data_IF_055991008433
#
_entry.id   IF_055991008433
#
_cell.length_a   1.000
_cell.length_b   1.000
_cell.length_c   1.000
_cell.angle_alpha   90.00
_cell.angle_beta   90.00
_cell.angle_gamma   90.00
#
_symmetry.space_group_name_H-M   'P 1'
#
loop_
_entity.id
_entity.type
_entity.pdbx_description
1 polymer ?
#
# COMPACT_ATOMS: atom_id res chain seq x y z
N UNK A 1 -3.75 -16.35 15.67
CA UNK A 1 -4.40 -15.04 14.98
C UNK A 1 -3.77 -13.95 15.58
N UNK A 2 -3.24 -12.99 15.20
CA UNK A 2 -2.67 -11.99 15.85
C UNK A 2 -3.50 -10.32 15.75
N UNK A 3 -4.31 -9.80 14.81
CA UNK A 3 -5.21 -9.04 14.89
C UNK A 3 -6.19 -9.70 14.07
N UNK A 4 -7.15 -9.54 14.95
CA UNK A 4 -8.82 -9.87 14.73
C UNK A 4 -9.37 -8.56 14.61
N UNK A 5 -10.04 -8.31 13.06
CA UNK A 5 -11.08 -7.61 13.16
C UNK A 5 -12.60 -7.95 12.90
N UNK A 6 -13.56 -7.67 13.49
CA UNK A 6 -14.86 -8.65 13.54
C UNK A 6 -15.91 -7.26 13.44
N UNK A 7 -16.61 -6.95 12.26
CA UNK A 7 -17.72 -6.88 12.04
C UNK A 7 -18.16 -5.01 12.51
N UNK A 8 -16.79 -4.27 12.26
CA UNK A 8 -16.30 -2.97 12.36
C UNK A 8 -17.25 -2.19 11.38
N UNK A 9 -17.71 -1.42 12.05
CA UNK A 9 -18.93 -0.58 11.55
C UNK A 9 -18.83 0.83 11.87
N UNK A 10 -18.60 2.39 10.90
CA UNK A 10 -18.20 3.28 11.67
C UNK A 10 -18.42 4.00 10.93
N UNK A 11 -19.90 4.68 10.67
CA UNK A 11 -20.64 6.23 9.99
C UNK A 11 -20.55 7.42 10.53
N UNK A 12 -20.35 8.22 9.68
CA UNK A 12 -20.26 9.82 9.11
C UNK A 12 -21.14 10.30 9.04
N UNK A 13 -21.28 11.83 8.66
CA UNK A 13 -22.72 12.55 8.12
C UNK A 13 -22.33 11.97 6.76
N UNK A 14 -23.74 12.02 5.49
CA UNK A 14 -23.72 11.65 4.74
C UNK A 14 -23.11 10.04 4.03
N UNK A 15 -23.15 9.18 5.43
CA UNK A 15 -23.03 7.85 5.10
C UNK A 15 -21.38 7.52 4.53
N UNK A 16 -20.88 8.52 4.59
CA UNK A 16 -19.41 8.05 4.71
C UNK A 16 -18.68 7.06 5.96
N UNK A 17 -17.80 5.80 5.73
CA UNK A 17 -17.06 5.66 6.80
C UNK A 17 -16.74 4.30 6.56
N UNK A 18 -17.29 2.81 7.35
CA UNK A 18 -17.02 1.73 7.14
C UNK A 18 -18.04 0.94 7.23
N UNK A 19 -18.58 0.05 6.91
CA UNK A 19 -19.71 -0.97 6.87
C UNK A 19 -19.29 -2.19 7.04
N UNK A 20 -19.22 -2.92 8.23
CA UNK A 20 -19.18 -4.12 8.82
C UNK A 20 -17.73 -4.99 7.74
N UNK A 21 -16.86 -4.03 8.49
CA UNK A 21 -15.48 -4.85 7.92
C UNK A 21 -15.11 -5.51 9.03
N UNK A 22 -14.82 -7.19 8.27
CA UNK A 22 -14.04 -8.42 8.81
C UNK A 22 -13.18 -8.77 8.43
N UNK A 23 -11.85 -8.13 9.25
CA UNK A 23 -10.32 -8.85 8.53
C UNK A 23 -9.82 -9.33 9.39
N UNK A 24 -8.36 -10.34 9.25
CA UNK A 24 -7.09 -10.36 10.07
C UNK A 24 -5.88 -10.74 9.97
N UNK A 25 -5.07 -10.05 10.42
CA UNK A 25 -3.62 -10.18 10.54
C UNK A 25 -2.99 -11.06 10.56
N UNK A 26 -2.08 -12.05 10.32
CA UNK A 26 -0.99 -12.77 10.60
C UNK A 26 0.40 -12.12 11.65
N UNK A 27 1.16 -12.82 12.23
CA UNK A 27 1.70 -12.35 13.32
C UNK A 27 3.11 -11.65 12.05
N UNK A 28 3.42 -10.58 11.51
CA UNK A 28 4.91 -10.38 11.00
C UNK A 28 4.20 -10.42 9.17
N UNK A 29 2.93 -10.58 9.51
CA UNK A 29 2.24 -9.75 7.85
C UNK A 29 2.65 -8.45 7.59
N UNK A 30 2.77 -8.56 6.09
CA UNK A 30 2.70 -6.61 5.65
C UNK A 30 1.35 -7.09 4.84
N UNK A 31 -0.06 -6.11 4.84
CA UNK A 31 -0.98 -6.12 4.58
C UNK A 31 -1.23 -4.76 3.86
N UNK A 32 -2.08 -4.20 2.57
CA UNK A 32 -2.02 -2.96 1.74
C UNK A 32 -3.27 -3.10 2.49
N UNK A 33 -3.95 -2.16 2.65
CA UNK A 33 -5.31 -1.65 2.20
C UNK A 33 -5.11 -0.57 1.11
N UNK A 34 -6.26 -1.23 0.06
CA UNK A 34 -5.86 -0.42 -1.38
C UNK A 34 -7.69 -0.03 -1.86
N UNK A 35 -7.56 0.91 -2.44
CA UNK A 35 -9.13 1.83 -2.61
C UNK A 35 -9.12 2.74 -3.14
N UNK A 36 -10.16 3.73 -3.46
CA UNK A 36 -9.80 4.98 -4.55
C UNK A 36 -10.35 6.06 -3.10
N UNK A 37 -9.86 7.39 -3.16
CA UNK A 37 -9.97 8.15 -2.12
C UNK A 37 -11.19 8.59 -1.71
N UNK A 38 -11.43 8.11 -0.44
CA UNK A 38 -12.78 8.45 0.20
C UNK A 38 -13.51 6.70 0.56
N UNK A 39 -12.91 5.77 0.21
CA UNK A 39 -13.52 4.58 0.35
C UNK A 39 -13.14 3.79 1.85
N UNK A 40 -12.84 4.73 2.91
CA UNK A 40 -12.54 4.22 4.00
C UNK A 40 -11.45 3.85 4.80
N UNK A 41 -10.33 3.51 4.35
CA UNK A 41 -9.06 2.96 4.32
C UNK A 41 -8.63 3.85 5.97
N UNK A 42 -8.80 5.04 5.55
CA UNK A 42 -7.61 5.80 6.89
C UNK A 42 -8.97 5.94 7.78
N UNK A 43 -10.51 5.64 7.41
CA UNK A 43 -10.90 5.97 8.86
C UNK A 43 -10.73 4.42 9.41
N UNK A 44 -11.17 3.03 8.86
CA UNK A 44 -10.19 1.91 9.76
C UNK A 44 -9.16 1.55 9.77
N UNK A 45 -7.72 2.39 9.39
CA UNK A 45 -6.85 2.64 10.09
C UNK A 45 -6.70 3.16 11.64
N UNK A 46 -7.52 4.65 11.55
CA UNK A 46 -7.51 5.40 12.71
C UNK A 46 -8.59 4.57 13.90
N UNK A 47 -9.56 3.48 13.09
CA UNK A 47 -10.14 2.89 14.25
C UNK A 47 -9.07 2.12 15.05
N UNK A 48 -8.58 1.49 14.09
CA UNK A 48 -7.50 0.54 14.50
C UNK A 48 -6.53 0.68 15.60
N UNK A 49 -5.88 2.12 14.98
CA UNK A 49 -5.07 2.82 15.92
C UNK A 49 -5.66 3.51 16.82
N UNK A 50 -7.10 3.36 17.12
CA UNK A 50 -7.57 3.98 18.49
C UNK A 50 -7.85 5.51 18.56
N UNK A 51 -7.73 6.52 16.97
CA UNK A 51 -7.52 7.31 17.32
C UNK A 51 -9.38 7.62 16.51
N UNK A 52 -10.31 6.83 16.16
CA UNK A 52 -11.56 6.99 15.64
C UNK A 52 -12.18 5.82 16.98
N UNK A 53 -13.40 6.10 17.55
CA UNK A 53 -14.55 4.82 18.10
C UNK A 53 -15.12 4.37 17.00
N UNK A 54 -15.29 3.20 16.84
CA UNK A 54 -16.04 2.44 16.36
C UNK A 54 -17.96 2.61 16.35
N UNK A 55 -19.03 2.17 15.77
CA UNK A 55 -20.07 2.45 16.02
C UNK A 55 -20.74 1.09 16.73
N UNK A 56 -19.98 -0.21 16.19
CA UNK A 56 -20.51 -1.58 16.02
C UNK A 56 -19.26 -2.58 15.98
N UNK A 57 -19.00 -3.41 16.21
CA UNK A 57 -17.97 -4.47 16.12
C UNK A 57 -16.72 -4.52 17.03
N UNK A 58 -15.76 -5.64 16.77
CA UNK A 58 -14.71 -5.58 18.11
C UNK A 58 -13.30 -5.30 17.58
N UNK A 59 -12.13 -5.32 17.95
CA UNK A 59 -11.35 -5.67 17.97
C UNK A 59 -10.10 -6.32 18.36
N UNK A 60 -9.21 -7.33 18.59
CA UNK A 60 -8.78 -8.08 19.43
C UNK A 60 -7.24 -8.00 18.60
N UNK A 61 -6.13 -7.80 19.87
CA UNK A 61 -4.78 -8.05 19.92
C UNK A 61 -4.39 -9.23 20.39
N UNK A 62 -3.55 -9.98 20.09
CA UNK A 62 -3.72 -11.63 20.77
C UNK A 62 -4.43 -12.11 21.48
N UNK A 63 -5.68 -12.53 21.22
CA UNK A 63 -6.95 -12.42 21.84
C UNK A 63 -7.75 -11.87 22.81
N UNK A 64 -6.74 -10.12 22.84
CA UNK A 64 -7.03 -9.33 23.40
C UNK A 64 -8.33 -8.42 23.13
N UNK A 65 -9.49 -8.23 23.72
CA UNK A 65 -9.81 -7.18 23.69
C UNK A 65 -9.74 -5.74 23.56
N UNK A 66 -9.59 -5.45 22.77
CA UNK A 66 -8.80 -3.66 22.38
C UNK A 66 -10.08 -3.09 21.93
N UNK A 67 -10.87 -3.04 21.47
CA UNK A 67 -11.81 -2.22 20.77
C UNK A 67 -12.08 -0.76 21.76
N UNK A 68 -12.24 -0.58 23.47
CA UNK A 68 -12.28 0.20 23.96
C UNK A 68 -11.39 1.09 24.21
N UNK A 69 -9.41 0.27 23.74
CA UNK A 69 -8.37 1.20 24.22
C UNK A 69 -8.25 2.18 23.25
N UNK A 70 -7.86 3.12 24.36
CA UNK A 70 -7.58 4.92 23.65
C UNK A 70 -5.85 4.02 23.15
N UNK A 71 -5.71 5.04 21.77
CA UNK A 71 -4.00 4.76 20.97
C UNK A 71 -2.93 4.61 21.97
N UNK A 72 -2.75 5.11 23.21
CA UNK A 72 -1.87 5.17 24.12
C UNK A 72 -1.39 3.60 24.86
N UNK A 73 -2.76 2.85 24.89
CA UNK A 73 -3.05 1.74 25.46
C UNK A 73 -2.70 0.80 24.42
N UNK A 74 -2.77 1.22 23.22
CA UNK A 74 -2.60 -0.09 22.24
C UNK A 74 -0.89 -0.63 21.84
N UNK A 75 -1.06 -1.28 21.53
CA UNK A 75 0.69 -1.95 21.07
C UNK A 75 0.91 -1.94 19.58
N UNK A 76 -0.41 -0.69 19.17
CA UNK A 76 0.16 -0.65 17.84
C UNK A 76 0.13 0.99 17.44
N UNK A 77 1.09 1.31 16.73
CA UNK A 77 2.08 2.65 16.31
C UNK A 77 1.21 3.22 14.97
N UNK A 78 1.30 4.41 14.91
CA UNK A 78 0.76 5.38 13.70
C UNK A 78 1.48 6.28 12.66
N UNK A 79 2.29 5.75 11.87
CA UNK A 79 3.08 6.89 11.00
C UNK A 79 1.99 7.42 9.78
N UNK A 80 1.43 8.66 10.39
CA UNK A 80 0.98 9.44 9.32
C UNK A 80 1.42 9.99 8.14
N UNK A 81 0.54 10.26 7.29
CA UNK A 81 0.57 10.70 5.84
C UNK A 81 1.92 12.03 5.90
N UNK A 82 1.60 12.86 6.73
CA UNK A 82 2.81 14.19 7.00
C UNK A 82 3.32 13.80 8.10
N UNK A 83 4.21 12.73 8.48
CA UNK A 83 5.28 12.21 9.15
C UNK A 83 4.68 12.77 10.41
N UNK A 84 4.16 13.57 10.99
CA UNK A 84 4.07 14.38 12.07
C UNK A 84 4.86 14.49 13.14
N UNK A 85 6.02 15.23 12.24
CA UNK A 85 7.13 15.13 13.47
C UNK A 85 7.37 16.43 14.12
N UNK A 86 7.73 16.89 15.12
CA UNK A 86 8.18 17.55 15.86
C UNK A 86 8.92 18.72 15.15
N UNK A 87 8.54 20.01 14.86
CA UNK A 87 9.51 21.16 13.93
C UNK A 87 10.23 21.62 14.92
N UNK A 88 10.30 21.87 16.05
CA UNK A 88 10.86 22.60 17.06
C UNK A 88 11.91 21.63 17.90
N UNK A 89 11.68 20.34 17.33
CA UNK A 89 12.54 18.86 17.59
C UNK A 89 13.76 18.96 16.81
N UNK A 90 15.03 18.40 17.41
CA UNK A 90 15.83 17.92 16.79
C UNK A 90 15.36 16.00 16.25
N UNK A 91 16.37 15.35 15.21
CA UNK A 91 16.24 14.12 14.97
C UNK A 91 15.95 13.26 16.19
N UNK A 92 17.46 13.03 17.00
CA UNK A 92 17.02 11.92 18.17
C UNK A 92 15.76 12.48 19.20
N UNK A 93 15.53 13.91 19.18
CA UNK A 93 14.69 14.40 20.22
C UNK A 93 13.15 13.81 19.68
N UNK A 94 12.92 13.61 18.23
CA UNK A 94 11.94 13.36 17.75
C UNK A 94 11.98 11.51 17.86
N UNK A 95 13.00 10.89 17.62
CA UNK A 95 13.12 9.84 18.12
C UNK A 95 12.75 8.78 19.27
N UNK A 96 13.42 9.99 20.17
CA UNK A 96 13.42 9.39 21.87
C UNK A 96 11.85 9.69 22.65
N UNK A 97 11.46 10.61 21.94
CA UNK A 97 9.83 11.68 22.69
C UNK A 97 8.91 10.15 23.13
N UNK A 98 8.66 9.32 22.82
CA UNK A 98 7.46 8.61 23.13
C UNK A 98 8.26 7.70 24.12
N UNK A 99 9.53 7.66 24.50
CA UNK A 99 10.49 6.39 24.85
C UNK A 99 10.07 6.73 26.58
N UNK A 100 10.44 8.28 27.07
CA UNK A 100 9.59 9.18 28.07
C UNK A 100 8.26 8.72 28.97
N UNK A 101 7.49 7.84 28.09
CA UNK A 101 5.99 7.75 28.39
C UNK A 101 6.29 6.25 29.05
N UNK A 102 7.40 5.20 28.76
CA UNK A 102 7.42 3.63 28.84
C UNK A 102 8.37 3.97 29.89
N UNK A 103 8.98 4.59 30.57
CA UNK A 103 9.52 4.61 32.14
C UNK A 103 10.80 4.60 31.60
N UNK A 104 11.56 4.62 30.36
CA UNK A 104 13.33 4.78 30.04
C UNK A 104 13.98 6.10 31.00
N UNK A 105 14.75 5.65 31.15
CA UNK A 105 15.79 6.80 31.58
C UNK A 105 16.29 7.43 30.60
N UNK A 106 16.94 8.75 30.86
CA UNK A 106 17.49 9.70 30.03
C UNK A 106 18.29 8.73 28.63
N UNK A 107 19.53 7.92 29.65
CA UNK A 107 20.69 7.61 29.45
C UNK A 107 20.35 6.26 28.03
N UNK A 108 19.37 5.40 28.66
CA UNK A 108 18.37 4.19 28.08
C UNK A 108 17.99 4.83 26.18
N UNK A 109 16.89 5.96 26.44
CA UNK A 109 16.06 6.73 25.56
C UNK A 109 17.09 7.09 24.60
N UNK A 110 18.37 7.74 24.80
CA UNK A 110 19.47 8.47 23.96
C UNK A 110 19.84 7.12 22.94
N UNK A 111 20.35 5.93 23.78
CA UNK A 111 20.71 4.50 23.30
C UNK A 111 20.34 4.10 22.27
N UNK A 112 18.84 3.87 22.75
CA UNK A 112 17.58 3.18 21.73
C UNK A 112 17.37 4.20 20.60
N UNK A 113 17.38 5.68 20.90
CA UNK A 113 17.44 6.43 19.33
C UNK A 113 17.92 6.20 18.63
N UNK A 114 19.54 6.14 19.23
CA UNK A 114 20.48 5.91 18.08
C UNK A 114 20.53 4.61 17.42
N UNK A 115 20.33 3.63 18.24
CA UNK A 115 20.11 2.32 17.66
C UNK A 115 19.09 2.21 16.44
N UNK A 116 17.46 2.92 16.89
CA UNK A 116 16.83 2.75 15.92
C UNK A 116 17.33 3.69 14.43
N UNK A 117 17.63 4.96 14.71
CA UNK A 117 18.25 5.46 13.84
C UNK A 117 19.32 5.20 12.60
N UNK A 118 20.05 3.96 13.34
CA UNK A 118 21.38 3.63 12.53
C UNK A 118 20.47 2.12 11.71
N UNK A 119 19.56 1.88 12.28
CA UNK A 119 18.20 1.14 12.06
C UNK A 119 17.30 1.82 10.56
N UNK A 120 17.59 2.81 10.46
CA UNK A 120 16.63 3.54 9.04
C UNK A 120 17.48 4.19 8.46
N UNK A 121 18.94 3.89 8.65
CA UNK A 121 20.25 4.78 7.90
C UNK A 121 20.18 5.95 8.29
N UNK A 122 20.20 6.56 9.21
CA UNK A 122 20.06 7.89 9.62
C UNK A 122 21.17 8.27 10.94
N UNK A 123 22.53 7.09 10.88
CA UNK A 123 23.33 7.78 11.85
C UNK A 123 24.35 8.90 11.51
N UNK A 124 24.43 9.42 12.19
CA UNK A 124 24.99 10.73 12.33
C UNK A 124 24.04 11.83 12.10
N UNK A 125 23.04 12.09 11.50
CA UNK A 125 21.79 12.99 11.34
C UNK A 125 21.00 13.45 12.88
N UNK A 126 21.75 12.97 14.13
CA UNK A 126 20.81 12.82 15.59
C UNK A 126 20.55 14.15 15.88
N UNK A 127 21.89 15.26 15.76
CA UNK A 127 21.50 16.61 16.01
C UNK A 127 20.88 17.81 14.92
N UNK A 128 20.50 17.27 13.71
CA UNK A 128 19.96 17.90 12.85
C UNK A 128 18.27 18.63 12.92
N UNK A 129 18.32 19.32 12.84
CA UNK A 129 16.83 19.90 12.52
C UNK A 129 16.25 19.19 11.47
N UNK A 130 14.56 18.97 11.76
CA UNK A 130 13.82 17.80 10.63
C UNK A 130 13.51 19.27 9.54
N UNK A 131 13.79 20.25 9.70
CA UNK A 131 13.66 20.84 8.44
C UNK A 131 14.72 20.87 7.69
N UNK A 132 16.16 20.44 7.91
CA UNK A 132 17.28 20.40 6.93
C UNK A 132 16.84 18.99 6.37
N UNK A 133 16.07 18.03 6.94
CA UNK A 133 16.01 17.25 5.99
C UNK A 133 15.44 16.99 4.76
N UNK A 134 15.67 16.12 3.83
CA UNK A 134 14.26 15.59 2.75
C UNK A 134 13.47 14.83 3.27
N UNK A 135 12.61 14.64 2.12
CA UNK A 135 11.43 14.14 2.65
C UNK A 135 11.47 12.57 2.95
N UNK A 136 12.35 11.99 1.89
CA UNK A 136 12.49 10.53 2.41
C UNK A 136 13.32 10.16 3.50
N UNK A 137 14.26 11.38 4.18
CA UNK A 137 15.06 11.46 5.45
C UNK A 137 13.99 11.51 6.49
N UNK A 138 12.53 12.22 6.58
CA UNK A 138 11.65 12.84 7.39
C UNK A 138 11.06 11.25 7.85
N UNK A 139 10.90 10.76 6.52
CA UNK A 139 9.93 9.55 6.54
C UNK A 139 10.83 8.64 7.50
N UNK A 140 11.65 8.34 7.36
CA UNK A 140 13.03 7.63 8.03
C UNK A 140 12.71 7.65 9.49
N UNK A 141 13.23 9.41 9.95
CA UNK A 141 12.57 9.66 10.80
C UNK A 141 11.50 9.65 12.09
N UNK A 142 10.52 8.95 10.93
CA UNK A 142 9.19 9.03 11.92
C UNK A 142 9.27 7.58 11.91
N UNK A 143 9.80 6.83 11.03
CA UNK A 143 9.86 5.08 11.16
C UNK A 143 10.43 4.99 12.27
N UNK A 144 11.68 5.55 12.40
CA UNK A 144 12.22 5.40 13.40
C UNK A 144 12.32 5.82 15.00
N UNK A 145 11.06 7.15 14.81
CA UNK A 145 10.43 7.34 16.08
C UNK A 145 9.15 6.12 16.40
N UNK A 146 8.45 5.77 16.05
CA UNK A 146 7.36 4.50 15.58
C UNK A 146 7.90 3.00 15.94
N UNK A 147 8.87 2.92 15.82
CA UNK A 147 9.90 1.50 15.62
C UNK A 147 10.43 1.31 16.96
N UNK A 148 10.94 2.18 17.53
CA UNK A 148 11.73 2.12 18.83
C UNK A 148 10.84 2.29 19.99
N UNK A 149 9.12 2.64 19.91
CA UNK A 149 8.82 1.82 20.79
C UNK A 149 7.86 0.51 21.21
N UNK A 150 8.58 -0.32 19.81
CA UNK A 150 8.48 -1.53 19.31
C UNK A 150 7.29 -2.29 19.64
N UNK A 151 6.55 -1.54 18.71
CA UNK A 151 5.07 -1.69 18.86
C UNK A 151 4.83 -3.40 17.89
N UNK A 152 3.60 -4.09 18.21
CA UNK A 152 2.85 -5.07 17.73
C UNK A 152 2.31 -5.16 16.44
N UNK A 153 2.14 -4.12 15.92
CA UNK A 153 1.83 -3.63 14.88
C UNK A 153 2.11 -2.35 14.44
N UNK A 154 2.79 -2.10 13.15
CA UNK A 154 2.76 -0.62 12.39
C UNK A 154 1.77 -0.47 11.30
N UNK A 155 0.91 0.69 11.49
CA UNK A 155 0.31 1.43 10.60
C UNK A 155 0.96 2.64 10.09
N UNK A 156 0.30 2.61 8.54
CA UNK A 156 1.09 3.64 7.61
C UNK A 156 0.33 3.96 6.91
N UNK A 157 -0.18 5.55 7.01
CA UNK A 157 -1.25 5.83 6.24
C UNK A 157 -0.46 6.38 5.11
N UNK A 158 -0.76 6.30 3.99
CA UNK A 158 0.26 6.59 2.54
C UNK A 158 1.57 7.24 2.53
N UNK A 159 2.33 6.25 2.93
CA UNK A 159 3.50 7.02 3.30
C UNK A 159 4.69 7.57 2.54
N UNK A 160 4.28 7.58 1.51
CA UNK A 160 4.55 7.49 -0.11
C UNK A 160 4.34 8.97 -0.56
N UNK A 161 2.91 9.57 -0.33
CA UNK A 161 2.93 10.05 -1.42
C UNK A 161 2.93 11.90 -1.30
N UNK A 162 4.56 11.52 -0.58
CA UNK A 162 4.44 12.89 -0.74
C UNK A 162 6.25 12.96 -1.45
N UNK A 163 6.64 11.84 -2.06
CA UNK A 163 7.68 11.32 -2.76
C UNK A 163 7.75 11.47 -3.90
N UNK A 164 8.93 11.83 -4.54
CA UNK A 164 9.28 10.99 -6.26
C UNK A 164 9.13 9.92 -6.64
N UNK A 165 8.78 9.49 -7.77
CA UNK A 165 8.86 8.34 -8.34
C UNK A 165 9.99 7.19 -8.40
N UNK A 166 11.12 7.76 -7.99
CA UNK A 166 12.53 7.15 -7.73
C UNK A 166 12.54 6.94 -5.65
N UNK A 167 12.22 8.12 -5.45
CA UNK A 167 12.37 7.52 -4.17
C UNK A 167 11.24 6.91 -3.03
N UNK A 168 9.90 6.68 -3.84
CA UNK A 168 8.98 5.90 -3.98
C UNK A 168 9.30 4.58 -3.77
N UNK A 169 10.46 4.26 -4.96
CA UNK A 169 10.60 2.69 -5.42
C UNK A 169 11.54 2.21 -4.24
N UNK A 170 12.74 3.01 -4.10
CA UNK A 170 13.48 3.22 -2.61
C UNK A 170 13.02 2.76 -1.32
N UNK A 171 12.08 3.43 -1.09
CA UNK A 171 11.20 3.30 0.13
C UNK A 171 10.56 2.13 -0.05
N UNK A 172 10.04 1.86 -0.40
CA UNK A 172 8.65 0.65 -0.86
C UNK A 172 9.85 -0.75 -0.05
N UNK A 173 11.15 -0.89 -1.35
CA UNK A 173 12.26 -1.86 -0.84
C UNK A 173 12.79 -1.93 0.57
N UNK A 174 13.09 -0.47 1.09
CA UNK A 174 13.56 -0.50 2.33
C UNK A 174 12.54 -0.68 3.45
N UNK A 175 11.42 -0.41 3.35
CA UNK A 175 9.89 -0.67 3.77
C UNK A 175 9.73 -2.63 4.50
N UNK A 176 9.94 -2.71 3.19
CA UNK A 176 9.85 -4.41 3.18
C UNK A 176 10.75 -4.88 3.96
N UNK A 177 12.05 -4.29 3.36
CA UNK A 177 13.31 -5.36 4.01
C UNK A 177 13.12 -4.75 5.77
N UNK A 178 13.25 -3.82 5.80
CA UNK A 178 12.65 -3.38 8.04
C UNK A 178 11.71 -4.39 8.39
N UNK A 179 10.66 -5.05 7.35
CA UNK A 179 9.37 -5.50 8.13
C UNK A 179 9.76 -6.80 8.29
N UNK A 180 10.75 -7.54 7.09
CA UNK A 180 11.46 -8.79 6.92
C UNK A 180 12.51 -8.56 8.24
N UNK A 181 13.16 -8.13 8.73
CA UNK A 181 14.26 -7.80 9.60
C UNK A 181 14.10 -7.44 10.89
N UNK A 182 12.84 -6.92 10.92
CA UNK A 182 12.23 -6.53 12.72
C UNK A 182 10.81 -7.50 12.88
N UNK A 183 10.22 -8.64 11.78
CA UNK A 183 9.66 -9.31 12.26
C UNK A 183 8.39 -8.84 12.37
N UNK A 184 8.02 -7.38 12.04
CA UNK A 184 6.82 -6.94 12.96
C UNK A 184 5.61 -6.50 11.56
N UNK A 185 4.71 -6.58 12.10
CA UNK A 185 3.18 -6.88 11.42
C UNK A 185 2.93 -5.40 10.71
N UNK A 186 2.83 -5.40 9.20
CA UNK A 186 2.15 -3.97 8.86
C UNK A 186 0.76 -4.08 8.59
N UNK A 187 0.04 -2.91 8.29
CA UNK A 187 -1.29 -2.51 7.70
C UNK A 187 -0.71 -1.09 7.15
N UNK A 188 -0.69 -1.28 5.47
CA UNK A 188 -0.12 -0.14 4.93
C UNK A 188 -1.29 -0.03 4.18
N UNK A 189 -1.81 2.22 4.32
CA UNK A 189 -2.99 2.82 3.50
C UNK A 189 -2.13 3.09 1.91
N UNK A 190 -2.60 2.66 1.31
CA UNK A 190 -2.27 3.25 -0.43
C UNK A 190 -3.49 3.57 -1.36
N UNK A 191 -3.80 4.38 -2.34
CA UNK A 191 -3.99 4.25 -3.26
C UNK A 191 -3.38 3.69 -4.35
N UNK A 192 -2.91 3.79 -4.43
CA UNK A 192 -1.30 3.27 -5.31
C UNK A 192 -1.41 1.89 -5.70
N UNK A 193 -1.70 1.36 -6.92
CA UNK A 193 -1.85 0.17 -7.35
C UNK A 193 -0.23 -0.75 -6.96
N UNK A 194 0.54 0.08 -7.94
CA UNK A 194 2.10 -0.77 -7.89
C UNK A 194 2.38 -0.81 -6.21
N UNK A 195 2.12 0.36 -5.61
CA UNK A 195 2.53 0.07 -4.09
C UNK A 195 2.15 -0.88 -3.70
N UNK A 196 0.75 -1.37 -3.20
CA UNK A 196 0.05 -1.98 -3.05
C UNK A 196 0.69 -3.98 -3.66
N UNK A 197 0.92 -4.13 -5.17
CA UNK A 197 1.16 -5.45 -5.84
C UNK A 197 2.48 -5.40 -5.38
N UNK A 198 3.43 -4.35 -5.04
CA UNK A 198 4.83 -4.94 -5.02
C UNK A 198 5.42 -5.22 -3.53
N UNK A 199 4.82 -4.49 -2.54
CA UNK A 199 5.15 -4.89 -1.28
C UNK A 199 4.44 -6.04 -0.06
N UNK A 200 3.11 -5.91 -1.05
CA UNK A 200 2.25 -6.76 0.33
C UNK A 200 2.27 -8.07 0.21
N UNK A 201 2.15 -9.00 1.10
CA UNK A 201 1.82 -10.31 1.25
C UNK A 201 0.43 -10.75 1.07
N UNK A 202 -0.75 -9.57 1.64
CA UNK A 202 -1.64 -9.66 1.05
C UNK A 202 -2.63 -8.45 0.76
N UNK A 203 -3.43 -8.23 0.01
CA UNK A 203 -4.00 -6.98 -0.10
C UNK A 203 -5.60 -7.01 0.06
N UNK A 204 -6.34 -5.66 0.63
CA UNK A 204 -7.61 -5.74 1.01
C UNK A 204 -7.71 -4.52 0.14
N UNK A 205 -8.98 -5.10 -0.95
CA UNK A 205 -9.36 -4.05 -2.15
C UNK A 205 -10.52 -3.75 -1.23
N UNK A 206 -10.88 -2.28 -0.82
CA UNK A 206 -11.95 -1.49 -0.54
C UNK A 206 -12.31 -0.50 -1.23
N UNK A 207 -13.76 -0.15 -1.12
CA UNK A 207 -14.57 0.13 -1.76
C UNK A 207 -15.88 0.40 -1.44
N UNK A 208 -16.53 1.88 -1.48
CA UNK A 208 -17.67 2.64 -0.50
C UNK A 208 -17.84 1.82 0.72
N UNK A 209 -16.53 2.01 1.65
CA UNK A 209 -16.67 1.12 3.18
C UNK A 209 -16.52 -0.07 3.35
N UNK A 210 -16.72 -0.56 2.21
CA UNK A 210 -16.88 -2.37 2.27
C UNK A 210 -15.45 -2.71 1.68
N UNK A 211 -15.14 -3.86 2.37
CA UNK A 211 -13.96 -5.00 1.89
C UNK A 211 -14.63 -5.57 0.65
N UNK A 212 -14.04 -5.58 -0.72
CA UNK A 212 -14.46 -5.70 -1.84
C UNK A 212 -13.79 -7.63 -2.37
N UNK A 213 -12.62 -7.54 -2.17
CA UNK A 213 -11.42 -8.64 -2.24
C UNK A 213 -10.78 -8.52 -0.91
N UNK A 214 -10.19 -9.95 -0.51
CA UNK A 214 -8.85 -9.87 0.28
C UNK A 214 -8.22 -11.23 -0.50
N UNK A 215 -6.80 -10.99 -0.88
CA UNK A 215 -5.67 -11.75 -1.54
C UNK A 215 -4.51 -11.46 -1.69
N UNK A 216 -4.07 -12.29 -2.30
CA UNK A 216 -2.79 -12.48 -2.21
C UNK A 216 -2.23 -11.27 -3.71
N UNK A 217 -1.47 -10.37 -3.71
CA UNK A 217 -1.12 -9.99 -5.30
C UNK A 217 -1.66 -10.43 -6.10
N UNK A 218 -0.81 -11.35 -6.52
CA UNK A 218 -1.47 -12.25 -7.95
C UNK A 218 -2.73 -12.78 -8.15
N UNK A 219 -3.50 -13.28 -6.80
CA UNK A 219 -4.66 -13.34 -7.17
C UNK A 219 -5.91 -12.21 -7.24
N UNK A 220 -5.65 -11.20 -6.61
CA UNK A 220 -6.08 -9.56 -6.99
C UNK A 220 -5.84 -9.35 -8.31
N UNK A 221 -4.48 -9.50 -9.17
CA UNK A 221 -4.15 -9.09 -10.28
C UNK A 221 -4.69 -10.29 -11.63
N UNK A 222 -4.38 -11.27 -10.90
CA UNK A 222 -5.03 -12.47 -12.10
C UNK A 222 -6.34 -13.08 -11.86
N UNK A 223 -7.27 -12.99 -10.50
CA UNK A 223 -7.82 -13.68 -10.58
C UNK A 223 -9.10 -12.76 -9.68
N UNK A 224 -9.60 -11.39 -9.97
CA UNK A 224 -10.14 -10.84 -9.31
C UNK A 224 -11.96 -11.22 -9.37
N UNK A 225 -12.40 -11.23 -8.13
CA UNK A 225 -13.84 -11.41 -7.76
C UNK A 225 -14.78 -10.94 -8.69
N UNK A 226 -14.69 -10.05 -9.38
CA UNK A 226 -15.57 -8.68 -9.97
C UNK A 226 -15.15 -8.25 -10.60
N UNK A 227 -15.69 -7.45 -11.84
CA UNK A 227 -16.01 -6.65 -13.31
C UNK A 227 -14.52 -5.65 -12.18
N UNK A 228 -15.31 -4.58 -10.75
CA UNK A 228 -14.86 -3.56 -10.47
C UNK A 228 -13.43 -3.92 -9.72
N UNK A 229 -13.09 -4.98 -9.23
CA UNK A 229 -11.84 -4.89 -8.81
C UNK A 229 -10.93 -5.38 -9.60
N UNK A 230 -11.40 -5.95 -11.05
CA UNK A 230 -10.43 -6.15 -12.61
C UNK A 230 -10.42 -4.64 -12.85
N UNK A 231 -10.86 -3.68 -13.12
CA UNK A 231 -10.89 -2.87 -13.62
C UNK A 231 -10.33 -1.82 -13.32
N UNK A 232 -10.35 -1.80 -11.46
CA UNK A 232 -9.76 -0.70 -10.68
C UNK A 232 -8.18 -1.69 -10.58
N UNK A 233 -7.65 -2.61 -10.83
CA UNK A 233 -6.39 -3.05 -9.93
C UNK A 233 -5.14 -2.50 -11.74
N UNK A 234 -6.29 -2.64 -12.66
CA UNK A 234 -5.03 -1.95 -14.05
C UNK A 234 -6.14 -2.58 -15.47
N UNK A 235 -5.74 -2.65 -16.29
CA UNK A 235 -6.29 -2.27 -17.57
C UNK A 235 -6.45 -3.83 -17.80
N UNK A 236 -7.66 -4.21 -18.35
CA UNK A 236 -8.13 -5.87 -18.10
C UNK A 236 -8.56 -6.01 -19.66
N UNK A 237 -9.12 -7.08 -20.32
CA UNK A 237 -9.75 -7.33 -21.74
C UNK A 237 -11.08 -8.37 -20.88
N UNK A 238 -11.96 -7.57 -21.67
CA UNK A 238 -13.13 -8.47 -21.27
C UNK A 238 -14.01 -9.68 -22.40
N UNK A 239 -13.58 -10.95 -22.93
CA UNK A 239 -13.54 -11.19 -24.58
C UNK A 239 -14.55 -12.55 -23.68
N UNK A 240 -15.27 -13.26 -24.78
CA UNK A 240 -15.64 -14.41 -24.44
C UNK A 240 -15.52 -15.70 -24.33
N UNK A 241 -14.44 -15.43 -24.49
CA UNK A 241 -13.01 -16.63 -23.85
C UNK A 241 -13.00 -16.23 -22.18
N UNK A 242 -13.10 -15.36 -21.88
CA UNK A 242 -12.53 -14.84 -20.45
C UNK A 242 -12.35 -13.44 -20.48
N UNK A 243 -11.67 -13.47 -19.10
CA UNK A 243 -11.10 -11.98 -18.99
C UNK A 243 -9.34 -12.49 -18.96
N UNK A 244 -8.64 -11.39 -19.49
CA UNK A 244 -7.87 -11.39 -19.92
C UNK A 244 -6.58 -10.00 -19.87
N UNK A 245 -5.41 -9.87 -18.85
CA UNK A 245 -4.58 -9.20 -19.02
C UNK A 245 -4.27 -8.75 -19.99
N UNK A 246 -3.72 -7.52 -20.34
CA UNK A 246 -2.64 -7.09 -21.44
C UNK A 246 -1.87 -7.67 -22.07
N UNK A 247 -0.75 -8.17 -21.09
CA UNK A 247 0.33 -9.00 -21.51
C UNK A 247 0.06 -10.58 -21.22
N UNK A 248 -1.25 -11.22 -21.22
CA UNK A 248 -1.84 -12.29 -21.77
C UNK A 248 -1.95 -12.70 -22.93
N UNK A 249 -2.29 -11.30 -23.83
CA UNK A 249 -2.74 -11.79 -25.18
C UNK A 249 -1.29 -11.21 -25.98
N UNK A 250 -1.47 -12.35 -26.71
CA UNK A 250 -0.29 -12.38 -27.91
C UNK A 250 -1.05 -11.88 -29.30
N UNK A 251 0.15 -10.34 -29.85
CA UNK A 251 -0.09 -10.28 -31.26
C UNK A 251 0.94 -10.51 -31.93
N UNK A 252 0.31 -10.85 -33.09
CA UNK A 252 1.26 -11.01 -34.37
C UNK A 252 1.34 -10.63 -35.59
N UNK A 253 2.21 -9.64 -35.98
CA UNK A 253 2.10 -9.05 -37.72
C UNK A 253 1.68 -9.79 -38.59
N UNK A 254 0.11 -9.61 -39.19
CA UNK A 254 -0.55 -10.26 -40.25
C UNK A 254 -1.20 -9.31 -41.23
N UNK A 255 -0.96 -9.28 -42.68
CA UNK A 255 -1.67 -8.26 -43.58
C UNK A 255 -3.16 -8.88 -43.82
N UNK A 256 -3.21 -9.85 -43.49
CA UNK A 256 -4.36 -10.74 -43.72
C UNK A 256 -5.37 -11.04 -42.39
N UNK A 257 -4.67 -10.48 -41.10
CA UNK A 257 -5.77 -10.37 -39.94
C UNK A 257 -6.63 -9.49 -39.60
N UNK A 258 -7.43 -9.77 -38.67
CA UNK A 258 -8.66 -9.40 -38.76
C UNK A 258 -8.79 -8.19 -37.53
N UNK A 259 -7.66 -7.74 -36.72
CA UNK A 259 -7.46 -7.00 -36.09
C UNK A 259 -6.35 -5.85 -36.35
N UNK A 260 -6.62 -4.34 -36.27
CA UNK A 260 -5.89 -3.00 -36.51
C UNK A 260 -5.72 -2.01 -35.45
N UNK A 261 -4.25 -2.17 -35.26
CA UNK A 261 -3.51 -1.53 -34.37
C UNK A 261 -4.03 0.05 -34.64
N UNK A 262 -4.71 0.80 -33.47
CA UNK A 262 -5.58 1.96 -33.54
C UNK A 262 -4.48 2.73 -32.35
N UNK A 263 -3.83 2.67 -31.45
CA UNK A 263 -2.91 3.19 -30.81
C UNK A 263 -1.46 2.60 -30.29
N UNK A 264 -0.80 3.13 -29.82
CA UNK A 264 0.21 2.60 -29.81
C UNK A 264 1.08 3.60 -28.46
N UNK A 265 1.17 3.29 -26.77
CA UNK A 265 1.86 4.12 -26.02
C UNK A 265 2.94 3.44 -25.18
N UNK A 266 4.08 3.83 -25.65
CA UNK A 266 5.36 3.43 -25.19
C UNK A 266 5.87 3.37 -23.45
N UNK A 267 5.66 2.82 -22.76
CA UNK A 267 6.10 3.00 -21.42
C UNK A 267 7.38 2.65 -20.71
N UNK A 268 8.29 2.53 -21.35
CA UNK A 268 9.41 2.30 -21.20
C UNK A 268 10.01 0.94 -21.73
N UNK A 269 9.89 0.20 -20.64
CA UNK A 269 9.86 -1.23 -20.63
C UNK A 269 8.91 -2.41 -21.31
N UNK A 270 7.79 -1.50 -21.35
CA UNK A 270 6.97 -2.33 -21.88
C UNK A 270 6.05 -1.07 -23.26
N UNK A 271 5.02 -1.59 -24.18
CA UNK A 271 4.84 -0.75 -24.78
C UNK A 271 3.54 -1.38 -25.09
N UNK A 272 1.99 -0.21 -24.74
CA UNK A 272 0.68 -0.60 -24.73
C UNK A 272 0.06 -0.20 -26.13
N UNK A 273 -0.35 -1.58 -26.63
CA UNK A 273 -1.11 -1.16 -27.84
C UNK A 273 -3.10 -1.62 -27.62
N UNK A 274 -3.59 -0.39 -28.42
CA UNK A 274 -5.26 -0.27 -28.42
C UNK A 274 -5.20 -0.90 -29.95
N UNK A 275 -6.05 -2.40 -29.88
CA UNK A 275 -6.12 -3.14 -30.98
C UNK A 275 -7.81 -2.61 -31.64
N UNK A 276 -8.20 -2.52 -32.17
CA UNK A 276 -10.02 -3.04 -32.05
C UNK A 276 -9.77 -4.06 -32.92
N UNK A 277 -10.66 -5.39 -32.87
CA UNK A 277 -11.12 -6.53 -33.26
C UNK A 277 -12.66 -6.20 -33.45
N UNK A 278 -13.55 -6.75 -34.61
CA UNK A 278 -15.09 -6.74 -34.21
C UNK A 278 -15.45 -5.92 -33.85
N UNK A 279 -15.36 -4.77 -34.12
CA UNK A 279 -15.24 -2.92 -33.48
C UNK A 279 -15.13 -2.96 -31.90
N UNK A 280 -14.55 -4.03 -30.93
CA UNK A 280 -13.93 -3.96 -29.60
C UNK A 280 -12.68 -3.77 -29.76
N UNK A 281 -12.51 -2.57 -28.60
CA UNK A 281 -10.99 -2.15 -28.43
C UNK A 281 -10.67 -3.07 -26.93
N UNK A 282 -9.34 -4.13 -27.95
CA UNK A 282 -8.50 -4.68 -27.22
C UNK A 282 -6.96 -4.08 -26.62
N UNK A 283 -6.93 -4.22 -25.39
CA UNK A 283 -5.40 -4.13 -24.66
C UNK A 283 -4.33 -5.14 -24.84
N UNK A 284 -3.25 -4.77 -25.49
CA UNK A 284 -2.22 -5.90 -25.41
C UNK A 284 -1.01 -4.72 -25.04
N UNK A 285 -0.11 -5.68 -24.29
CA UNK A 285 0.81 -4.94 -23.74
C UNK A 285 2.17 -6.09 -24.14
N UNK A 286 3.29 -5.67 -25.07
CA UNK A 286 4.33 -6.17 -25.82
C UNK A 286 5.31 -5.62 -24.89
N UNK A 287 6.63 -6.43 -24.56
CA UNK A 287 7.89 -6.20 -23.57
C UNK A 287 8.70 -5.64 -24.52
N UNK A 288 9.83 -4.67 -24.24
CA UNK A 288 10.70 -4.19 -25.11
C UNK A 288 10.60 -4.08 -26.67
N UNK A 289 12.05 -4.46 -27.19
CA UNK A 289 12.46 -3.85 -28.55
C UNK A 289 11.32 -4.69 -29.62
N UNK A 290 10.97 -5.65 -29.03
CA UNK A 290 9.31 -6.24 -29.63
C UNK A 290 8.39 -6.03 -30.50
N UNK A 291 7.92 -4.47 -29.41
CA UNK A 291 6.86 -3.85 -29.88
C UNK A 291 7.40 -2.57 -30.25
N UNK A 292 8.88 -2.22 -30.76
CA UNK A 292 8.92 -1.49 -32.43
C UNK A 292 8.77 -2.04 -34.02
N UNK A 293 8.52 -3.45 -33.59
CA UNK A 293 8.26 -4.22 -34.83
C UNK A 293 6.29 -3.73 -35.61
N UNK A 294 5.63 -3.18 -34.36
CA UNK A 294 4.13 -3.03 -34.64
C UNK A 294 4.23 -1.05 -34.68
N UNK A 295 3.17 -0.85 -36.02
CA UNK A 295 2.68 0.62 -35.76
C UNK A 295 1.17 1.07 -35.67
N UNK A 296 0.82 1.68 -35.89
CA UNK A 296 -0.27 2.55 -35.78
C UNK A 296 -0.92 2.20 -37.32
N UNK A 297 -2.30 1.77 -37.54
CA UNK A 297 -2.58 0.82 -38.84
C UNK A 297 -2.00 -0.35 -39.11
N UNK A 298 -1.04 -0.67 -38.67
CA UNK A 298 -0.38 -2.46 -38.76
C UNK A 298 -2.14 -3.84 -38.27
N UNK A 299 -2.17 -4.50 -39.57
CA UNK A 299 -3.08 -5.52 -39.33
C UNK A 299 -2.12 -6.84 -38.73
N UNK A 300 -3.11 -7.24 -37.70
CA UNK A 300 -2.29 -7.95 -36.74
C UNK A 300 -3.42 -9.28 -36.40
N UNK A 301 -2.84 -10.34 -36.30
CA UNK A 301 -3.54 -11.41 -35.82
C UNK A 301 -3.46 -11.55 -33.60
N UNK A 302 -4.56 -11.24 -33.36
CA UNK A 302 -4.15 -11.76 -31.56
C UNK A 302 -4.48 -13.49 -31.23
N UNK A 303 -3.97 -13.86 -30.78
CA UNK A 303 -3.65 -14.95 -30.14
C UNK A 303 -4.04 -14.81 -28.85
N UNK A 304 -5.57 -15.14 -28.23
CA UNK A 304 -6.37 -15.40 -27.25
C UNK A 304 -6.48 -16.22 -26.90
N UNK A 305 -5.43 -16.88 -26.02
CA UNK A 305 -5.25 -18.45 -25.44
C UNK A 305 -5.85 -18.47 -23.81
#
# INVERSE_FOLDING_TARGET
MYLKIENISKIFEKERGVKNISFQLEKGELVSFLGPSGCGKTTLLNIIGGFVKNDSGSIYLEDKDITEYPPEKREIVTVFQNYALFPHMNVIENVKYGLKYRGYNKEEQIKLAKEYLKIVGLEGYEKNSVGELSGGQQQRVALARALVLQPKILLLDEPFSNLDAKLKIAMREEIKELQKRLGISMIFVTHDQEEALSISDRIVVMSNGEIVQIGKPEEIYYSPKNRYVAEFIGKINFLEIGNKRPEEIKMRRDNSGDAVILNREFMGATTLFVVERLEKKIYVTIPGEEALKYKVGDRVVLELK
#
